data_IF_204206169137
#
_entry.id   IF_204206169137
#
_cell.length_a   1.000
_cell.length_b   1.000
_cell.length_c   1.000
_cell.angle_alpha   90.00
_cell.angle_beta   90.00
_cell.angle_gamma   90.00
#
_symmetry.space_group_name_H-M   'P 1'
#
loop_
_entity.id
_entity.type
_entity.pdbx_description
1 polymer ?
#
# COMPACT_ATOMS: atom_id res chain seq x y z
N UNK A 1 8.48 15.91 -0.81
CA UNK A 1 7.35 15.32 0.04
C UNK A 1 8.37 15.72 1.62
N UNK A 2 8.00 15.79 2.58
CA UNK A 2 8.91 16.17 3.92
C UNK A 2 8.75 14.54 4.28
N UNK A 3 10.17 14.35 4.87
CA UNK A 3 10.35 13.29 5.75
C UNK A 3 9.63 12.74 7.01
N UNK A 4 9.03 13.91 7.63
CA UNK A 4 7.95 13.04 8.62
C UNK A 4 6.93 12.61 8.39
N UNK A 5 6.74 13.13 6.97
CA UNK A 5 5.47 12.20 6.15
C UNK A 5 5.36 11.10 5.78
N UNK A 6 6.43 10.40 5.37
CA UNK A 6 7.24 9.27 4.84
C UNK A 6 7.66 8.64 6.01
N UNK A 7 7.63 8.82 7.37
CA UNK A 7 7.77 8.40 8.59
C UNK A 7 6.77 7.64 9.39
N UNK A 8 5.75 8.75 8.78
CA UNK A 8 4.18 8.42 9.69
C UNK A 8 3.66 7.63 8.75
N UNK A 9 3.98 7.35 7.58
CA UNK A 9 3.45 6.12 6.79
C UNK A 9 3.94 4.54 6.89
N UNK A 10 5.47 5.05 6.91
CA UNK A 10 6.35 4.22 7.14
C UNK A 10 5.54 3.41 8.52
N UNK A 11 5.50 4.21 9.84
CA UNK A 11 5.08 3.54 11.19
C UNK A 11 3.55 2.49 11.39
N UNK A 12 2.39 3.26 10.18
CA UNK A 12 1.51 2.58 9.74
C UNK A 12 1.95 1.33 9.26
N UNK A 13 2.56 1.11 7.75
CA UNK A 13 2.84 0.16 7.67
C UNK A 13 3.71 -0.94 8.76
N UNK A 14 4.11 -0.66 9.34
CA UNK A 14 4.82 -1.01 10.30
C UNK A 14 4.37 -1.87 11.55
N UNK A 15 3.51 -1.35 11.82
CA UNK A 15 1.64 -1.58 12.47
C UNK A 15 1.05 -2.85 11.52
N UNK A 16 0.66 -2.51 10.91
CA UNK A 16 0.47 -3.59 9.69
C UNK A 16 0.98 -4.62 9.65
N UNK A 17 2.20 -4.99 9.76
CA UNK A 17 3.50 -5.86 9.79
C UNK A 17 3.05 -6.34 11.11
N UNK A 18 3.72 -5.31 12.41
CA UNK A 18 3.21 -5.86 13.61
C UNK A 18 2.43 -6.84 13.93
N UNK A 19 1.14 -6.53 13.31
CA UNK A 19 -0.28 -7.23 13.36
C UNK A 19 -0.62 -8.52 12.59
N UNK A 20 0.27 -8.56 11.75
CA UNK A 20 -0.02 -9.58 10.81
C UNK A 20 -1.55 -9.58 10.10
N UNK A 21 -1.71 -8.02 9.86
CA UNK A 21 -2.90 -7.96 9.30
C UNK A 21 -3.46 -8.36 8.03
N UNK A 22 -2.28 -8.54 7.24
CA UNK A 22 -2.28 -9.42 5.63
C UNK A 22 -2.58 -10.52 5.84
N UNK A 23 -2.12 -11.20 6.97
CA UNK A 23 -2.45 -12.59 6.77
C UNK A 23 -4.09 -12.58 7.32
N UNK A 24 -4.62 -12.32 8.42
CA UNK A 24 -6.12 -11.97 8.96
C UNK A 24 -7.49 -11.46 7.91
N UNK A 25 -6.56 -10.60 6.49
CA UNK A 25 -6.98 -10.37 5.77
C UNK A 25 -7.15 -11.45 4.27
N UNK A 26 -5.94 -12.02 4.61
CA UNK A 26 -6.24 -13.70 4.09
C UNK A 26 -5.25 -13.46 2.71
N UNK A 27 -3.73 -12.55 2.79
CA UNK A 27 -2.56 -13.49 2.79
C UNK A 27 -1.99 -14.56 2.91
N UNK A 28 -1.38 -14.82 2.80
CA UNK A 28 -0.98 -17.03 3.22
C UNK A 28 -0.07 -16.11 4.26
N UNK A 29 0.45 -17.38 5.18
CA UNK A 29 1.05 -17.10 6.43
C UNK A 29 2.61 -16.98 6.07
N UNK A 30 2.87 -17.96 5.14
CA UNK A 30 4.86 -17.67 5.35
C UNK A 30 5.09 -16.62 4.33
N UNK A 31 3.65 -15.35 3.78
CA UNK A 31 4.55 -14.32 3.39
C UNK A 31 3.52 -13.02 3.42
N UNK A 32 3.05 -13.67 4.35
CA UNK A 32 2.18 -12.00 4.89
C UNK A 32 2.67 -11.11 5.62
N UNK A 33 4.02 -11.03 6.36
CA UNK A 33 4.97 -10.11 6.45
C UNK A 33 5.92 -9.68 5.19
N UNK A 34 6.18 -10.44 4.45
CA UNK A 34 7.20 -10.28 3.15
C UNK A 34 6.68 -9.32 2.19
N UNK A 35 5.11 -9.45 1.81
CA UNK A 35 3.96 -8.27 1.79
C UNK A 35 4.83 -7.17 1.38
N UNK A 36 4.22 -6.98 3.00
CA UNK A 36 4.61 -5.66 3.47
C UNK A 36 6.16 -5.21 3.71
N UNK A 37 7.08 -5.60 3.68
CA UNK A 37 8.54 -5.25 3.67
C UNK A 37 9.30 -5.41 1.97
N UNK A 38 8.31 -5.64 0.60
CA UNK A 38 8.46 -5.54 -0.24
C UNK A 38 7.58 -4.33 -0.62
N UNK A 39 5.87 -4.46 -0.51
CA UNK A 39 5.35 -3.31 -0.93
C UNK A 39 5.42 -1.92 -0.46
N UNK A 40 5.75 -1.73 1.11
CA UNK A 40 5.83 -0.55 1.62
C UNK A 40 7.39 0.54 0.99
N UNK A 41 8.43 -0.44 0.50
CA UNK A 41 9.41 0.80 0.29
C UNK A 41 9.00 0.97 -0.93
N UNK A 42 8.46 0.61 -1.48
CA UNK A 42 8.04 0.42 -3.33
C UNK A 42 6.81 1.49 -3.39
N UNK A 43 5.75 1.19 -2.79
CA UNK A 43 4.77 2.49 -2.44
C UNK A 43 5.39 3.77 -1.60
N UNK A 44 6.04 3.84 -0.62
CA UNK A 44 6.74 5.07 -0.53
C UNK A 44 7.57 6.05 -1.37
N UNK A 45 8.43 5.31 -2.20
CA UNK A 45 9.15 5.35 -3.05
C UNK A 45 8.64 6.50 -4.38
N UNK A 46 7.64 5.64 -4.83
CA UNK A 46 6.43 5.67 -5.58
C UNK A 46 5.80 7.20 -5.56
N UNK A 47 4.82 6.68 -4.00
CA UNK A 47 4.85 8.57 -3.70
C UNK A 47 5.55 9.52 -3.77
N UNK A 48 6.37 9.44 -3.23
CA UNK A 48 7.53 10.71 -3.11
C UNK A 48 8.24 10.96 -4.92
N UNK A 49 8.16 9.98 -5.82
CA UNK A 49 8.79 9.95 -6.58
C UNK A 49 7.32 11.46 -7.97
N UNK A 50 6.38 10.32 -7.78
CA UNK A 50 5.06 11.21 -8.38
C UNK A 50 4.95 12.54 -8.25
N UNK A 51 5.13 13.13 -6.88
CA UNK A 51 5.33 14.40 -6.50
C UNK A 51 6.14 15.10 -7.57
N UNK A 52 6.94 15.01 -8.54
CA UNK A 52 7.41 15.63 -9.14
C UNK A 52 6.77 15.93 -10.67
N UNK A 53 6.24 15.37 -10.67
CA UNK A 53 5.12 15.54 -12.26
C UNK A 53 3.89 15.60 -11.90
N UNK A 54 2.63 15.09 -10.46
CA UNK A 54 1.82 15.37 -10.83
C UNK A 54 0.98 15.41 -9.48
N UNK A 55 -0.01 16.35 -9.86
CA UNK A 55 -0.61 17.24 -8.27
C UNK A 55 -1.41 16.04 -7.50
N UNK A 56 -1.53 16.66 -6.01
CA UNK A 56 -1.83 15.31 -5.20
C UNK A 56 -3.26 14.59 -5.28
N UNK A 57 -4.21 15.49 -5.91
CA UNK A 57 -5.49 14.43 -6.34
C UNK A 57 -5.48 13.56 -7.41
N UNK A 58 -4.56 13.96 -8.28
CA UNK A 58 -4.65 12.68 -9.40
C UNK A 58 -3.57 11.45 -8.38
N UNK A 59 -2.57 11.82 -7.69
CA UNK A 59 -1.99 11.03 -7.12
C UNK A 59 -2.62 10.44 -5.86
N UNK A 60 -3.42 10.80 -5.36
CA UNK A 60 -4.47 9.77 -4.46
C UNK A 60 -5.39 9.07 -5.30
N UNK A 61 -5.62 9.58 -6.34
CA UNK A 61 -6.97 8.60 -6.69
C UNK A 61 -6.06 7.47 -7.99
N UNK A 62 -4.61 7.33 -8.17
CA UNK A 62 -4.01 6.80 -8.93
C UNK A 62 -3.78 5.94 -7.84
N UNK A 63 -3.63 5.49 -6.53
CA UNK A 63 -3.27 5.13 -5.20
C UNK A 63 -4.47 4.06 -5.04
N UNK A 64 -5.60 4.97 -4.84
CA UNK A 64 -6.86 4.49 -4.41
C UNK A 64 -7.55 3.31 -5.73
N UNK A 65 -7.04 3.68 -6.41
CA UNK A 65 -7.21 2.54 -7.91
C UNK A 65 -6.32 1.58 -7.99
N UNK A 66 -5.19 1.49 -8.08
CA UNK A 66 -4.10 0.57 -7.73
C UNK A 66 -4.91 -0.23 -6.65
N UNK A 67 -4.65 0.15 -5.56
CA UNK A 67 -5.37 -0.43 -4.17
C UNK A 67 -6.90 -1.70 -4.54
N UNK A 68 -7.47 -0.90 -5.08
CA UNK A 68 -8.70 -1.22 -5.38
C UNK A 68 -8.48 -2.57 -6.74
N UNK A 69 -7.53 -2.39 -7.76
CA UNK A 69 -7.48 -3.34 -8.84
C UNK A 69 -6.33 -4.45 -7.86
N UNK A 70 -5.47 -4.30 -7.53
CA UNK A 70 -4.08 -5.07 -6.49
C UNK A 70 -5.08 -6.14 -5.73
N UNK A 71 -5.96 -5.25 -4.79
CA UNK A 71 -6.74 -6.22 -3.95
C UNK A 71 -7.61 -7.02 -4.45
N UNK A 72 -8.23 -6.56 -5.44
CA UNK A 72 -8.97 -7.70 -6.25
C UNK A 72 -8.47 -8.51 -6.80
N UNK A 73 -7.34 -8.49 -7.39
CA UNK A 73 -6.50 -9.24 -7.79
C UNK A 73 -5.90 -10.65 -6.93
N UNK A 74 -5.30 -9.71 -5.44
CA UNK A 74 -4.92 -10.88 -4.50
C UNK A 74 -6.11 -11.42 -3.93
N UNK A 75 -7.72 -10.97 -4.06
CA UNK A 75 -8.71 -11.65 -3.69
C UNK A 75 -8.70 -12.99 -4.46
N UNK A 76 -9.53 -12.79 -5.87
CA UNK A 76 -9.89 -13.61 -7.16
C UNK A 76 -8.45 -14.46 -7.20
N UNK A 77 -7.39 -14.08 -7.31
CA UNK A 77 -6.07 -15.19 -6.99
C UNK A 77 -5.93 -15.98 -6.35
N UNK A 78 -6.51 -15.75 -5.17
CA UNK A 78 -6.79 -16.66 -3.89
C UNK A 78 -7.72 -17.77 -3.66
N UNK A 79 -8.76 -17.17 -4.13
CA UNK A 79 -9.78 -18.50 -4.40
C UNK A 79 -9.83 -19.34 -5.36
N UNK A 80 -9.31 -18.62 -6.59
CA UNK A 80 -9.17 -19.63 -7.78
C UNK A 80 -7.74 -20.79 -7.27
N UNK A 81 -7.07 -20.23 -6.70
CA UNK A 81 -5.48 -20.98 -6.41
C UNK A 81 -5.92 -22.09 -5.37
N UNK A 82 -7.15 -21.70 -4.15
CA UNK A 82 -7.63 -22.61 -3.21
C UNK A 82 -8.70 -23.47 -4.22
N UNK A 83 -9.66 -23.19 -4.88
CA UNK A 83 -10.77 -23.82 -5.70
C UNK A 83 -10.04 -24.75 -6.55
N UNK A 84 -8.56 -24.32 -6.63
CA UNK A 84 -7.94 -25.18 -7.97
C UNK A 84 -6.91 -26.50 -7.24
N UNK A 85 -6.99 -26.63 -5.97
CA UNK A 85 -6.35 -27.46 -5.03
C UNK A 85 -5.07 -26.65 -5.39
N UNK A 86 -4.09 -25.57 -5.10
CA UNK A 86 -2.83 -25.19 -5.86
C UNK A 86 -2.30 -25.14 -7.29
N UNK A 87 -3.28 -25.89 -8.02
CA UNK A 87 -3.14 -26.37 -9.24
C UNK A 87 -2.95 -25.15 -10.52
N UNK A 88 -3.70 -24.08 -10.56
CA UNK A 88 -3.49 -22.84 -11.27
C UNK A 88 -2.51 -22.06 -10.26
N UNK A 89 -1.36 -22.08 -11.09
CA UNK A 89 -0.11 -21.80 -10.67
C UNK A 89 -0.14 -19.89 -10.56
N UNK A 90 -1.03 -19.16 -11.94
CA UNK A 90 -1.16 -18.15 -12.53
C UNK A 90 -2.04 -17.40 -11.27
N UNK A 91 -3.35 -18.25 -10.50
CA UNK A 91 -3.98 -18.17 -9.50
C UNK A 91 -3.27 -17.37 -8.36
N UNK A 92 -2.56 -18.17 -8.24
CA UNK A 92 -1.30 -17.82 -7.02
C UNK A 92 -0.20 -16.73 -7.28
N UNK A 93 -0.04 -16.63 -8.32
CA UNK A 93 0.21 -15.14 -8.48
C UNK A 93 -0.31 -14.03 -8.11
N UNK A 94 -1.39 -13.90 -8.40
CA UNK A 94 -2.47 -12.90 -8.86
C UNK A 94 -2.21 -13.05 -7.56
N UNK A 95 -2.58 -13.84 -6.66
CA UNK A 95 -2.53 -14.04 -4.83
C UNK A 95 -1.51 -12.90 -4.36
N UNK A 96 0.09 -13.60 -4.79
CA UNK A 96 1.06 -13.11 -4.45
C UNK A 96 1.39 -12.02 -4.44
N UNK A 97 1.35 -11.36 -5.82
CA UNK A 97 1.82 -9.58 -6.85
C UNK A 97 0.61 -9.11 -6.20
N UNK A 98 -0.96 -9.49 -5.93
CA UNK A 98 -1.64 -8.64 -5.86
C UNK A 98 -1.84 -7.75 -4.23
N UNK A 99 -1.33 -9.04 -3.64
CA UNK A 99 -0.71 -8.44 -1.85
C UNK A 99 0.30 -7.37 -1.66
N UNK A 100 1.48 -8.07 -2.62
CA UNK A 100 2.87 -6.80 -2.59
C UNK A 100 2.17 -5.20 -2.99
N UNK A 101 1.38 -5.38 -4.59
CA UNK A 101 0.73 -4.25 -4.80
C UNK A 101 -0.32 -3.66 -4.46
N UNK A 102 -0.98 -4.09 -3.20
CA UNK A 102 -1.87 -3.54 -1.98
C UNK A 102 -1.02 -2.90 -1.14
N UNK A 103 0.14 -3.42 -1.01
CA UNK A 103 1.27 -3.15 0.44
C UNK A 103 1.71 -1.89 -0.09
N UNK A 104 2.01 -1.79 -1.48
CA UNK A 104 2.79 -0.67 -2.27
C UNK A 104 1.71 0.32 -2.45
N UNK A 105 0.16 0.40 -2.90
CA UNK A 105 -0.58 1.16 -3.09
C UNK A 105 -0.94 1.96 -1.67
N UNK A 106 -0.99 1.01 -0.67
CA UNK A 106 -1.62 1.19 0.41
C UNK A 106 -1.09 2.59 1.06
N UNK A 107 0.63 2.07 1.16
CA UNK A 107 1.79 3.15 1.69
C UNK A 107 1.99 4.23 1.00
N UNK A 108 1.94 4.35 -0.31
CA UNK A 108 1.91 5.54 -1.63
C UNK A 108 0.63 6.49 -0.97
N UNK A 109 -1.24 5.60 -1.14
CA UNK A 109 -2.29 6.47 -0.38
C UNK A 109 -1.80 7.05 1.14
N UNK A 110 -1.42 6.74 1.90
CA UNK A 110 -0.96 6.77 3.13
C UNK A 110 -0.05 8.16 3.53
N UNK A 111 0.87 7.99 2.50
CA UNK A 111 2.03 9.27 2.68
C UNK A 111 0.92 10.51 1.60
N UNK A 112 0.66 10.43 0.70
CA UNK A 112 -0.15 11.46 0.25
C UNK A 112 -1.39 11.88 1.28
N UNK A 113 -2.00 11.33 1.47
CA UNK A 113 -2.76 11.77 3.11
C UNK A 113 -2.02 12.40 4.58
N UNK A 114 -1.19 11.95 4.23
CA UNK A 114 -0.11 12.83 5.22
C UNK A 114 0.48 13.87 4.95
N UNK A 115 0.52 13.90 3.63
CA UNK A 115 1.35 14.92 3.00
C UNK A 115 0.02 16.48 2.80
N UNK A 116 -0.81 15.81 3.09
CA UNK A 116 -1.92 16.92 2.88
C UNK A 116 -2.16 17.24 4.13
N UNK A 117 -2.49 16.38 4.87
CA UNK A 117 -2.55 16.87 6.59
C UNK A 117 -1.82 17.78 7.35
N UNK A 118 -0.39 17.47 6.72
CA UNK A 118 0.79 17.96 7.05
C UNK A 118 0.69 19.46 6.20
N UNK A 119 0.29 19.77 5.11
CA UNK A 119 0.38 21.19 4.63
C UNK A 119 -0.72 21.97 5.15
N UNK A 120 -1.78 21.51 5.10
CA UNK A 120 -3.44 21.93 6.07
C UNK A 120 -2.97 22.35 7.54
N UNK A 121 -2.36 21.83 8.08
CA UNK A 121 -2.08 21.98 9.47
C UNK A 121 -0.98 23.28 8.93
N UNK A 122 0.54 23.07 8.87
CA UNK A 122 1.35 24.29 8.75
C UNK A 122 0.64 25.78 8.01
N UNK A 123 -0.36 25.41 7.12
CA UNK A 123 -0.88 26.51 6.27
C UNK A 123 -1.95 27.40 7.79
N UNK A 124 -2.08 26.79 8.65
CA UNK A 124 -2.87 27.13 9.82
C UNK A 124 -2.73 27.72 11.02
N UNK A 125 -1.07 27.96 11.12
CA UNK A 125 0.10 28.08 12.50
C UNK A 125 -0.07 29.91 11.76
N UNK A 126 -0.03 30.62 12.83
CA UNK A 126 -0.11 31.89 12.78
C UNK A 126 1.43 32.15 12.76
N UNK A 127 2.48 32.93 11.88
CA UNK A 127 3.35 33.70 11.64
C UNK A 127 3.96 33.86 13.22
N UNK A 128 4.45 32.96 14.19
CA UNK A 128 4.84 33.56 15.56
C UNK A 128 6.04 34.84 15.83
#
# INVERSE_FOLDING_TARGET
MPAIVLLAAAILMALIWATDLTATLGAHPWWSGKVVWIGAPVGLALAWALTMRFGAGLRSALFLLALGLAGSAAYFGKVVFVTSFAGNTLAGQFWFFGWIASMAALAGLLANVFARLYGWIRARQPEA
#
